data_IF_923668425859
#
_entry.id   IF_923668425859
#
_cell.length_a   1.000
_cell.length_b   1.000
_cell.length_c   1.000
_cell.angle_alpha   90.00
_cell.angle_beta   90.00
_cell.angle_gamma   90.00
#
_symmetry.space_group_name_H-M   'P 1'
#
loop_
_entity.id
_entity.type
_entity.pdbx_description
1 polymer ?
#
# COMPACT_ATOMS: atom_id res chain seq x y z
N UNK A 1 -7.94 3.88 -12.07
CA UNK A 1 -8.22 3.14 -10.75
C UNK A 1 -7.36 1.90 -10.32
N UNK A 2 -7.85 0.53 -11.74
CA UNK A 2 -7.50 -0.55 -12.08
C UNK A 2 -5.98 -1.14 -11.47
N UNK A 3 -5.37 0.03 -11.29
CA UNK A 3 -3.70 -0.28 -11.65
C UNK A 3 -2.90 -0.05 -10.43
N UNK A 4 -3.46 0.31 -9.20
CA UNK A 4 -3.48 0.83 -7.65
C UNK A 4 -2.63 -0.86 -6.93
N UNK A 5 -2.78 -1.45 -7.74
CA UNK A 5 -1.74 -2.46 -7.00
C UNK A 5 -0.50 -2.80 -7.71
N UNK A 6 -0.29 -2.41 -8.62
CA UNK A 6 1.23 -2.84 -9.60
C UNK A 6 1.89 -1.36 -8.88
N UNK A 7 1.29 -0.23 -8.89
CA UNK A 7 1.64 1.06 -8.21
C UNK A 7 2.39 0.64 -7.18
N UNK A 8 1.94 -0.30 -5.74
CA UNK A 8 2.30 -0.64 -4.94
C UNK A 8 3.19 -1.25 -4.93
N UNK A 9 3.16 -2.08 -5.64
CA UNK A 9 4.33 -3.71 -5.74
C UNK A 9 5.45 -2.85 -6.21
N UNK A 10 5.42 -1.78 -7.33
CA UNK A 10 6.69 -0.73 -7.54
C UNK A 10 7.58 -0.83 -7.14
N UNK A 11 6.84 -0.05 -6.12
CA UNK A 11 6.89 1.09 -5.19
C UNK A 11 7.67 0.08 -3.51
N UNK A 12 7.38 -1.17 -3.29
CA UNK A 12 7.69 -1.43 -2.66
C UNK A 12 9.19 -1.86 -3.35
N UNK A 13 9.23 -2.75 -4.33
CA UNK A 13 9.97 -3.53 -5.13
C UNK A 13 11.17 -2.00 -5.09
N UNK A 14 10.72 -1.18 -5.40
CA UNK A 14 12.14 0.11 -5.47
C UNK A 14 12.72 0.16 -4.48
N UNK A 15 11.81 0.56 -3.18
CA UNK A 15 11.88 1.10 -1.96
C UNK A 15 13.50 -0.83 -1.28
N UNK A 16 12.80 -1.52 -1.36
CA UNK A 16 13.55 -2.66 -0.99
C UNK A 16 15.34 -2.80 -1.43
N UNK A 17 15.70 -2.55 -2.89
CA UNK A 17 16.51 -2.36 -3.16
C UNK A 17 17.77 -1.45 -2.67
N UNK A 18 16.56 -0.68 -1.89
CA UNK A 18 17.72 1.03 -1.04
C UNK A 18 17.74 -0.17 0.53
N UNK A 19 17.99 -1.41 0.80
CA UNK A 19 18.67 -1.73 1.61
C UNK A 19 18.14 -1.88 2.81
N UNK A 20 16.88 -1.00 3.59
CA UNK A 20 15.82 -1.11 4.27
C UNK A 20 15.11 -2.08 5.17
N UNK A 21 15.59 -2.54 6.17
CA UNK A 21 14.51 -3.39 6.67
C UNK A 21 13.01 -4.31 6.33
N UNK A 22 13.28 -5.21 5.57
CA UNK A 22 11.98 -5.66 4.84
C UNK A 22 10.37 -4.94 5.02
N UNK A 23 10.49 -5.19 6.65
CA UNK A 23 9.12 -5.44 7.17
C UNK A 23 8.62 -4.07 7.15
N UNK A 24 9.66 -2.68 7.71
CA UNK A 24 9.37 -1.44 7.86
C UNK A 24 9.20 -0.99 6.40
N UNK A 25 10.03 -1.69 5.16
CA UNK A 25 9.68 -1.06 3.77
C UNK A 25 8.22 -1.76 3.48
N UNK A 26 7.84 -2.49 4.08
CA UNK A 26 6.39 -3.23 3.56
C UNK A 26 5.26 -2.49 4.39
N UNK A 27 5.25 -1.99 5.37
CA UNK A 27 4.36 -1.87 6.43
C UNK A 27 4.12 -0.24 5.99
N UNK A 28 4.95 0.31 6.11
CA UNK A 28 5.09 2.06 5.33
C UNK A 28 4.57 2.32 3.88
N UNK A 29 4.91 1.52 3.18
CA UNK A 29 4.56 1.58 1.39
C UNK A 29 2.46 0.82 1.43
N UNK A 30 2.35 -0.15 2.53
CA UNK A 30 0.70 -0.17 2.22
C UNK A 30 0.09 0.86 3.28
N UNK A 31 0.57 1.31 4.29
CA UNK A 31 0.22 2.72 4.92
C UNK A 31 -0.31 3.81 3.53
N UNK A 32 1.17 3.93 2.98
CA UNK A 32 1.13 5.29 2.32
C UNK A 32 -0.40 5.07 1.08
N UNK A 33 -0.15 3.83 0.60
CA UNK A 33 -1.05 3.25 -0.31
C UNK A 33 -2.48 3.04 0.27
N UNK A 34 -2.63 3.02 1.57
CA UNK A 34 -4.01 2.87 1.81
C UNK A 34 -4.60 4.14 2.47
N UNK A 35 -3.78 5.18 2.85
CA UNK A 35 -4.56 6.63 2.66
C UNK A 35 -4.82 7.00 0.90
N UNK A 36 -3.77 7.03 0.29
CA UNK A 36 -4.09 7.37 -1.05
C UNK A 36 -5.08 6.81 -1.69
N UNK A 37 -5.12 5.36 -1.31
CA UNK A 37 -6.00 4.61 -2.02
C UNK A 37 -7.55 4.96 -1.09
N UNK A 38 -7.34 5.40 -0.04
CA UNK A 38 -9.11 6.40 0.77
C UNK A 38 -9.76 7.18 0.33
N UNK A 39 -8.51 8.72 -0.31
CA UNK A 39 -8.59 9.93 -1.04
C UNK A 39 -9.17 9.65 -2.50
N UNK A 40 -8.44 8.42 -2.97
CA UNK A 40 -8.70 8.20 -4.56
C UNK A 40 -9.65 7.52 -4.18
N UNK A 41 -10.32 6.84 -3.61
CA UNK A 41 -11.55 6.19 -3.46
C UNK A 41 -11.61 4.32 -4.34
N UNK A 42 -10.05 4.19 -4.29
CA UNK A 42 -9.54 2.78 -4.50
C UNK A 42 -9.77 1.80 -3.24
N UNK A 43 -9.78 2.12 -1.86
CA UNK A 43 -9.92 1.84 -0.85
C UNK A 43 -10.73 2.38 0.08
N UNK A 44 -11.75 1.52 0.55
CA UNK A 44 -12.82 1.81 1.30
C UNK A 44 -12.54 0.62 3.01
N UNK A 45 -12.43 2.16 3.96
CA UNK A 45 -12.19 1.54 5.31
C UNK A 45 -13.10 0.81 5.63
N UNK A 46 -14.58 0.73 5.15
CA UNK A 46 -15.65 -0.05 5.72
C UNK A 46 -15.16 -1.34 5.25
N UNK A 47 -14.24 -1.77 4.17
CA UNK A 47 -13.36 -3.17 4.11
C UNK A 47 -13.00 -4.18 5.36
N UNK A 48 -12.29 -2.83 6.10
CA UNK A 48 -11.38 -3.38 7.46
C UNK A 48 -12.44 -3.74 8.19
N UNK A 49 -13.92 -3.10 8.15
CA UNK A 49 -14.43 -3.25 9.72
C UNK A 49 -15.66 -4.16 9.18
N UNK A 50 -15.47 -4.83 8.30
CA UNK A 50 -15.99 -6.14 7.74
C UNK A 50 -15.00 -7.06 7.71
N UNK A 51 -13.91 -7.12 8.13
CA UNK A 51 -12.64 -8.02 8.47
C UNK A 51 -13.34 -8.68 9.82
N UNK A 52 -13.76 -10.09 9.44
CA UNK A 52 -13.83 -10.47 11.05
C UNK A 52 -12.98 -11.07 11.86
#
# INVERSE_FOLDING_TARGET
>A
MEWMPLYLFAAVFVLLLFGYPVAFTLAGTALIFSVIGQTTGSFDPDFLEALP
#
